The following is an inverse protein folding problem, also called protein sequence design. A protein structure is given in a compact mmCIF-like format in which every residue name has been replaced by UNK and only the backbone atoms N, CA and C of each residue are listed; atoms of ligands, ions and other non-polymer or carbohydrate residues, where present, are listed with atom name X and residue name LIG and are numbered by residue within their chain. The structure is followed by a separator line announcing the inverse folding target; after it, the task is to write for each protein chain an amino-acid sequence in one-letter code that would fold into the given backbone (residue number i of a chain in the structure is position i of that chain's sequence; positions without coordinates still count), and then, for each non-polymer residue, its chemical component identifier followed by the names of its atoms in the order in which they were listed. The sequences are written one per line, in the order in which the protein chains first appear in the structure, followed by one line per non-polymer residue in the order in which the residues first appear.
data_IF_392000561955
#
_entry.id   IF_392000561955
#
_cell.length_a   1.000
_cell.length_b   1.000
_cell.length_c   1.000
_cell.angle_alpha   90.00
_cell.angle_beta   90.00
_cell.angle_gamma   90.00
#
_symmetry.space_group_name_H-M   'P 1'
#
loop_
_entity.id
_entity.type
_entity.pdbx_description
1 polymer ?
#
# COMPACT_ATOMS: atom_id res chain seq x y z
N UNK A 1 -5.15 11.91 10.35
CA UNK A 1 -4.59 11.22 10.80
C UNK A 1 -4.82 9.87 9.76
N UNK A 2 -5.90 9.27 9.59
CA UNK A 2 -6.08 8.29 9.23
C UNK A 2 -6.19 7.97 7.47
N UNK A 3 -6.61 9.19 7.04
CA UNK A 3 -5.92 9.44 5.76
C UNK A 3 -5.05 9.08 5.32
N UNK A 4 -4.08 9.92 5.41
CA UNK A 4 -2.88 9.41 5.86
C UNK A 4 -1.80 8.44 5.94
N UNK A 5 -2.12 7.38 7.27
CA UNK A 5 -1.82 6.08 7.57
C UNK A 5 -2.29 5.28 6.24
N UNK A 6 -3.45 5.28 6.03
CA UNK A 6 -4.07 4.57 4.83
C UNK A 6 -3.01 4.63 3.46
N UNK A 7 -2.59 6.00 3.12
CA UNK A 7 -2.28 5.83 2.26
C UNK A 7 -0.65 5.83 2.24
N UNK A 8 0.12 5.72 3.64
CA UNK A 8 0.94 5.34 4.03
C UNK A 8 1.24 3.57 4.12
N UNK A 9 0.29 3.14 4.49
CA UNK A 9 0.05 1.59 4.63
C UNK A 9 -0.23 0.48 3.06
N UNK A 10 -0.82 1.14 2.44
CA UNK A 10 -1.30 0.65 1.00
C UNK A 10 -0.15 0.84 0.54
N UNK A 11 1.15 1.94 0.77
CA UNK A 11 2.30 1.54 -0.19
C UNK A 11 3.24 0.70 -0.03
N UNK A 12 3.52 0.26 1.66
CA UNK A 12 3.83 -0.46 2.50
C UNK A 12 3.62 -2.18 1.85
N UNK A 13 1.85 -2.43 1.44
CA UNK A 13 1.47 -3.64 1.25
C UNK A 13 2.02 -4.72 0.54
N UNK A 14 2.34 -5.44 0.91
CA UNK A 14 3.37 -6.95 -0.07
C UNK A 14 4.52 -6.82 -0.30
N UNK A 15 5.11 -5.37 0.78
CA UNK A 15 6.65 -5.18 1.01
C UNK A 15 7.33 -6.75 1.44
N UNK A 16 8.97 -7.00 1.23
CA UNK A 16 9.18 -7.22 2.35
C UNK A 16 9.63 -6.23 3.15
N UNK A 17 9.39 -7.23 4.48
CA UNK A 17 9.90 -6.17 5.85
C UNK A 17 11.06 -5.30 6.09
N UNK A 18 12.44 -5.65 5.91
CA UNK A 18 13.76 -4.87 5.30
C UNK A 18 13.43 -3.85 4.36
N UNK A 19 12.68 -3.78 3.14
CA UNK A 19 12.21 -2.95 2.31
C UNK A 19 11.78 -1.68 2.86
N UNK A 20 10.05 -2.31 3.46
CA UNK A 20 9.36 -1.56 3.94
C UNK A 20 9.67 -0.59 4.80
N UNK A 21 10.93 -1.21 5.75
CA UNK A 21 11.46 0.09 6.97
C UNK A 21 12.18 0.84 6.10
N UNK A 22 13.02 0.65 5.05
CA UNK A 22 14.09 1.32 4.59
C UNK A 22 13.01 2.26 3.48
N UNK A 23 12.19 2.38 2.96
CA UNK A 23 11.36 2.76 2.53
C UNK A 23 10.43 3.72 3.50
N UNK A 24 10.18 3.22 4.72
CA UNK A 24 9.53 4.50 5.34
C UNK A 24 9.99 5.56 6.27
N UNK A 25 11.66 5.01 6.33
CA UNK A 25 12.74 6.10 6.48
C UNK A 25 13.14 6.50 5.37
N UNK A 26 12.91 6.64 4.48
CA UNK A 26 13.58 7.29 3.00
C UNK A 26 11.88 8.42 2.57
N UNK A 27 10.89 8.07 3.34
CA UNK A 27 9.80 9.25 2.95
C UNK A 27 9.91 10.07 4.23
N UNK A 28 10.46 9.63 5.47
CA UNK A 28 10.84 10.55 6.49
C UNK A 28 11.92 11.55 6.11
N UNK A 29 12.74 10.89 5.16
CA UNK A 29 13.59 11.70 4.70
C UNK A 29 13.21 12.53 3.35
N UNK A 30 12.70 12.58 2.73
CA UNK A 30 11.83 12.84 1.81
C UNK A 30 11.96 12.33 0.49
N UNK A 31 12.40 11.69 0.65
CA UNK A 31 13.80 10.63 -0.61
C UNK A 31 12.54 10.41 -1.59
N UNK A 32 12.02 8.96 -0.95
CA UNK A 32 10.74 8.58 -1.70
C UNK A 32 9.38 9.39 -0.79
N UNK A 33 8.66 9.47 -1.81
CA UNK A 33 6.89 9.89 -2.30
C UNK A 33 6.29 8.07 -1.85
N UNK A 34 5.08 8.80 -0.68
CA UNK A 34 3.75 8.18 -0.48
C UNK A 34 2.56 8.30 -1.46
N UNK A 35 2.50 7.56 -2.70
CA UNK A 35 1.83 7.82 -3.54
C UNK A 35 0.16 8.23 -2.76
N UNK A 36 -0.84 8.96 -2.97
CA UNK A 36 -2.11 9.40 -2.08
C UNK A 36 -3.15 9.17 -3.79
N UNK A 37 -3.45 7.94 -3.80
CA UNK A 37 -4.74 7.52 -4.70
C UNK A 37 -6.04 7.55 -4.53
N UNK A 38 -6.30 7.26 -3.09
CA UNK A 38 -8.00 7.71 -2.94
C UNK A 38 -8.26 9.08 -2.29
N UNK A 39 -6.90 9.45 -1.37
CA UNK A 39 -7.21 10.57 -0.82
C UNK A 39 -7.05 11.41 -1.56
N UNK A 40 -6.93 11.92 -2.97
CA UNK A 40 -6.35 13.05 -3.66
C UNK A 40 -6.77 14.25 -3.61
N UNK A 41 -7.50 14.80 -3.15
CA UNK A 41 -8.15 16.32 -3.16
C UNK A 41 -7.30 17.02 -2.26
N UNK A 42 -6.91 17.92 -3.18
CA UNK A 42 -5.83 19.32 -2.85
C UNK A 42 -4.83 18.95 -2.46
N UNK A 43 -4.03 17.24 -3.22
CA UNK A 43 -3.08 17.47 -3.00
C UNK A 43 -2.06 17.37 -3.79
N UNK A 44 -0.63 17.95 -3.79
CA UNK A 44 -0.13 18.43 -5.01
C UNK A 44 0.86 17.48 -5.54
N UNK A 45 1.24 18.01 -7.14
CA UNK A 45 1.64 16.25 -7.74
C UNK A 45 3.01 16.48 -7.58
N UNK A 46 3.73 15.35 -7.87
CA UNK A 46 5.33 15.39 -7.06
C UNK A 46 5.85 14.46 -8.15
N UNK A 47 7.52 14.66 -8.08
CA UNK A 47 8.11 13.87 -9.86
C UNK A 47 8.20 12.42 -9.36
N UNK A 48 8.69 12.17 -8.04
CA UNK A 48 8.97 10.92 -7.40
C UNK A 48 7.90 9.96 -7.61
N UNK A 49 6.52 10.28 -7.48
CA UNK A 49 5.17 9.99 -7.55
C UNK A 49 5.18 8.70 -9.12
N UNK A 50 5.82 9.23 -10.08
CA UNK A 50 6.18 9.09 -10.99
C UNK A 50 6.45 6.83 -10.79
N UNK A 51 7.65 6.75 -10.07
CA UNK A 51 8.16 5.47 -9.45
C UNK A 51 6.75 4.54 -9.32
N UNK A 52 5.39 5.20 -8.96
CA UNK A 52 4.34 4.81 -8.49
C UNK A 52 3.76 4.33 -9.91
N UNK A 53 3.75 4.89 -10.61
CA UNK A 53 2.42 4.97 -11.87
C UNK A 53 1.46 6.17 -11.47
N UNK A 54 1.78 7.20 -10.99
CA UNK A 54 0.93 8.10 -10.15
C UNK A 54 1.21 9.86 -10.07
N UNK A 55 0.64 10.54 -10.01
CA UNK A 55 0.71 12.30 -10.39
C UNK A 55 0.88 12.82 -8.92
N UNK A 56 0.14 12.53 -8.27
CA UNK A 56 0.34 13.18 -6.31
C UNK A 56 0.61 12.11 -5.39
N UNK A 57 1.11 12.67 -4.65
CA UNK A 57 1.94 12.30 -3.15
C UNK A 57 2.53 12.74 -2.47
N UNK A 58 2.50 12.79 -1.21
CA UNK A 58 3.18 13.46 0.25
C UNK A 58 4.16 12.59 0.78
N UNK A 59 4.87 13.30 1.88
CA UNK A 59 5.32 12.56 3.21
C UNK A 59 5.30 12.91 4.20
N UNK A 60 4.37 12.14 4.50
CA UNK A 60 3.35 11.78 5.81
C UNK A 60 4.08 11.13 7.03
N UNK A 61 4.95 12.06 7.33
CA UNK A 61 6.10 11.44 8.49
C UNK A 61 5.44 10.96 9.75
N UNK A 62 4.25 11.47 10.15
CA UNK A 62 3.86 11.05 11.38
C UNK A 62 3.63 9.76 11.45
N UNK A 63 2.68 9.64 10.53
CA UNK A 63 2.19 8.04 9.76
C UNK A 63 3.41 7.16 9.66
N UNK A 64 4.30 7.93 8.73
CA UNK A 64 5.79 6.61 9.00
C UNK A 64 6.23 6.07 9.81
N UNK A 65 6.42 7.22 11.22
CA UNK A 65 6.83 6.55 12.31
C UNK A 65 6.20 6.20 12.66
N UNK A 66 4.63 5.73 13.04
CA UNK A 66 3.48 4.73 13.92
C UNK A 66 3.72 3.80 13.13
N UNK A 67 4.33 3.51 11.71
CA UNK A 67 4.18 1.96 11.14
C UNK A 67 5.39 1.38 11.27
N UNK A 68 6.22 2.37 11.26
CA UNK A 68 7.85 1.86 11.49
C UNK A 68 7.81 1.39 12.64
N UNK A 69 7.27 2.03 13.74
CA UNK A 69 7.00 1.15 15.36
C UNK A 69 6.43 -0.29 15.50
N UNK A 70 5.21 -0.06 14.72
CA UNK A 70 4.38 -1.20 14.31
C UNK A 70 5.49 -2.79 13.95
N UNK A 71 5.78 -1.90 12.81
CA UNK A 71 6.97 -3.26 11.83
C UNK A 71 7.76 -3.74 13.02
N UNK A 72 8.53 -2.83 13.84
CA UNK A 72 9.56 -3.19 14.82
C UNK A 72 9.07 -4.25 15.66
N UNK A 73 7.49 -3.43 16.53
CA UNK A 73 7.12 -4.42 17.60
C UNK A 73 6.82 -5.72 16.42
N UNK A 74 6.80 -6.03 15.46
CA UNK A 74 5.74 -6.98 14.65
C UNK A 74 6.82 -7.99 14.26
N UNK A 75 8.65 -7.94 13.89
CA UNK A 75 9.47 -8.01 13.95
C UNK A 75 10.11 -9.22 14.97
N UNK A 76 9.76 -8.18 16.18
CA UNK A 76 10.15 -8.62 17.48
C UNK A 76 9.81 -10.18 17.64
N UNK A 77 8.18 -9.75 17.50
CA UNK A 77 7.15 -10.60 17.76
C UNK A 77 7.54 -11.99 16.97
N UNK A 78 7.94 -11.78 15.39
CA UNK A 78 8.40 -13.26 14.84
C UNK A 78 9.19 -13.85 15.32
N UNK A 79 10.36 -12.79 15.72
CA UNK A 79 11.78 -13.28 16.16
C UNK A 79 11.38 -14.37 17.34
N UNK A 80 10.35 -14.00 18.40
CA UNK A 80 9.79 -14.74 19.45
C UNK A 80 9.30 -16.01 18.98
N UNK A 81 8.79 -15.81 18.07
CA UNK A 81 7.95 -17.33 17.39
C UNK A 81 9.14 -18.39 16.33
N UNK A 82 10.24 -17.54 16.73
CA UNK A 82 10.82 -18.61 15.43
C UNK A 82 10.99 -19.25 14.35
N UNK A 83 10.35 -17.16 13.54
CA UNK A 83 10.27 -17.08 12.39
C UNK A 83 11.29 -16.29 11.89
N UNK A 84 11.67 -16.66 10.06
CA UNK A 84 12.70 -16.20 9.50
C UNK A 84 12.61 -14.63 9.37
N UNK A 85 13.20 -14.03 9.85
CA UNK A 85 12.78 -12.20 10.10
C UNK A 85 13.39 -12.15 8.48
N UNK A 86 14.24 -12.22 7.65
CA UNK A 86 14.93 -12.17 6.89
C UNK A 86 13.62 -12.48 5.19
N UNK A 87 13.10 -13.63 5.21
CA UNK A 87 11.67 -13.67 4.49
C UNK A 87 10.52 -13.41 4.58
N UNK A 88 10.23 -12.08 5.74
CA UNK A 88 9.10 -11.91 6.53
C UNK A 88 8.95 -10.34 5.27
N UNK A 89 7.31 -10.97 4.71
CA UNK A 89 6.66 -10.56 3.93
C UNK A 89 5.31 -9.69 4.88
N UNK A 90 4.66 -8.48 4.53
CA UNK A 90 3.35 -7.73 4.62
C UNK A 90 2.73 -8.54 4.04
N UNK A 91 1.82 -9.36 4.09
CA UNK A 91 1.08 -10.18 3.75
C UNK A 91 -0.19 -9.03 3.73
N UNK A 92 -1.07 -8.64 5.30
CA UNK A 92 -1.88 -7.86 5.00
C UNK A 92 -1.31 -6.90 6.08
N UNK A 93 -2.28 -5.57 5.85
CA UNK A 93 -2.26 -4.45 6.32
C UNK A 93 -3.53 -3.41 6.32
N UNK A 94 -4.52 -3.18 7.41
CA UNK A 94 -5.68 -2.41 7.11
C UNK A 94 -5.51 -1.45 8.68
N UNK A 95 -6.04 -0.28 7.53
CA UNK A 95 -5.92 1.46 8.59
C UNK A 95 -7.60 1.35 9.02
N UNK A 96 -8.45 0.99 9.87
CA UNK A 96 -9.85 1.30 9.80
C UNK A 96 -9.73 2.99 10.88
N UNK A 97 -10.87 3.81 11.08
CA UNK A 97 -11.00 4.75 11.39
C UNK A 97 -11.44 4.15 13.17
N UNK A 98 -10.73 5.05 13.89
CA UNK A 98 -11.05 5.16 15.57
C UNK A 98 -12.02 5.90 15.87
N UNK A 99 -13.15 6.07 17.07
CA UNK A 99 -13.81 7.00 17.94
C UNK A 99 -13.13 8.47 17.49
N UNK A 100 -13.73 9.68 16.83
CA UNK A 100 -13.14 11.03 16.80
C UNK A 100 -13.25 11.59 18.48
N UNK A 101 -11.90 12.19 18.90
CA UNK A 101 -12.07 13.23 19.53
C UNK A 101 -12.36 14.81 19.56
N UNK A 102 -13.68 15.28 20.17
CA UNK A 102 -14.25 16.57 19.78
C UNK A 102 -13.02 17.87 20.97
N UNK A 103 -12.96 18.60 19.94
CA UNK A 103 -12.42 19.74 20.58
C UNK A 103 -13.37 21.03 19.91
N UNK A 104 -13.37 22.33 20.33
CA UNK A 104 -14.29 23.35 19.82
C UNK A 104 -13.15 24.28 19.27
N UNK A 105 -13.89 25.16 18.34
CA UNK A 105 -12.98 26.35 17.80
C UNK A 105 -14.01 27.60 17.54
N UNK A 106 -14.41 28.56 17.99
CA UNK A 106 -14.53 29.78 18.17
C UNK A 106 -14.36 30.63 16.61
N UNK A 107 -15.70 30.81 16.53
CA UNK A 107 -15.19 31.61 14.79
C UNK A 107 -16.14 32.82 15.25
N UNK A 108 -16.30 34.01 14.17
CA UNK A 108 -17.17 35.07 13.88
C UNK A 108 -18.03 35.24 14.24
N UNK A 109 -18.55 35.99 14.97
CA UNK A 109 -19.99 35.91 15.35
C UNK A 109 -20.63 34.92 16.50
N UNK A 110 -20.09 34.71 17.02
CA UNK A 110 -20.63 33.79 18.43
C UNK A 110 -20.47 32.84 17.99
N UNK A 111 -20.35 32.06 16.52
CA UNK A 111 -20.47 30.69 15.97
C UNK A 111 -19.45 29.12 16.73
N UNK A 112 -19.73 28.13 17.57
CA UNK A 112 -19.21 27.04 17.46
C UNK A 112 -18.77 26.31 16.75
N UNK A 113 -17.81 26.01 15.90
CA UNK A 113 -17.59 24.96 14.78
C UNK A 113 -16.75 23.71 15.24
N UNK A 114 -17.07 22.20 14.75
CA UNK A 114 -16.36 20.90 15.75
C UNK A 114 -15.12 21.32 15.24
N UNK A 115 -13.97 21.18 15.99
CA UNK A 115 -12.48 20.05 15.41
C UNK A 115 -12.13 19.05 16.03
N UNK A 116 -12.60 17.87 15.18
CA UNK A 116 -12.28 16.98 15.63
C UNK A 116 -10.98 16.60 15.16
N UNK A 117 -10.50 15.07 16.04
CA UNK A 117 -9.54 14.79 15.67
C UNK A 117 -9.91 13.51 14.73
N UNK A 118 -9.10 13.10 14.18
CA UNK A 118 -9.07 11.75 13.28
C UNK A 118 -8.30 10.64 13.52
N UNK A 119 -7.65 9.62 14.72
CA UNK A 119 -7.38 8.91 15.09
C UNK A 119 -7.87 6.89 14.16
N UNK A 120 -7.14 6.75 14.09
CA UNK A 120 -6.82 5.10 13.39
C UNK A 120 -6.55 4.05 14.10
N UNK A 121 -7.17 2.91 13.79
CA UNK A 121 -6.52 1.83 14.36
C UNK A 121 -6.06 0.66 13.37
N UNK A 122 -4.42 0.52 13.49
CA UNK A 122 -3.61 0.00 12.11
C UNK A 122 -3.49 -1.67 12.50
N UNK A 123 -4.13 -2.75 11.76
CA UNK A 123 -3.67 -4.45 11.98
C UNK A 123 -2.82 -4.34 10.80
N UNK A 124 -1.82 -5.15 11.22
CA UNK A 124 -0.84 -5.72 10.25
C UNK A 124 -0.93 -7.09 10.38
N UNK A 125 -0.25 -8.15 9.82
CA UNK A 125 0.14 -9.53 9.71
C UNK A 125 1.18 -9.80 8.41
N UNK A 126 2.16 -10.21 9.42
CA UNK A 126 3.33 -10.51 8.73
C UNK A 126 3.45 -12.29 8.45
N UNK A 127 4.01 -12.67 7.11
CA UNK A 127 4.20 -14.32 6.67
C UNK A 127 5.69 -14.28 6.64
N UNK A 128 6.10 -15.59 6.56
CA UNK A 128 6.88 -15.87 5.72
C UNK A 128 6.64 -16.31 4.19
N UNK A 129 7.21 -16.16 2.97
CA UNK A 129 6.98 -15.88 2.17
C UNK A 129 7.66 -17.45 1.85
N UNK A 130 7.09 -18.35 1.52
CA UNK A 130 7.49 -19.65 1.14
C UNK A 130 7.68 -19.30 -0.52
N UNK A 131 8.88 -20.44 -0.96
CA UNK A 131 9.43 -20.48 -2.39
C UNK A 131 7.90 -21.13 -3.06
N UNK A 132 7.58 -20.31 -4.33
CA UNK A 132 6.42 -20.98 -5.06
C UNK A 132 6.33 -23.12 -5.62
N UNK A 133 5.56 -23.26 -4.74
CA UNK A 133 5.42 -24.78 -4.95
C UNK A 133 4.22 -25.06 -6.41
N UNK A 134 5.33 -25.36 -7.24
CA UNK A 134 4.29 -25.32 -8.68
C UNK A 134 2.92 -26.06 -8.20
N UNK A 135 1.91 -26.10 -8.31
CA UNK A 135 0.43 -26.63 -8.38
C UNK A 135 0.80 -28.18 -9.55
N UNK A 136 0.81 -29.07 -8.49
CA UNK A 136 0.85 -30.34 -9.74
C UNK A 136 -0.73 -30.06 -10.91
N UNK A 137 0.01 -30.20 -12.38
CA UNK A 137 -1.20 -29.86 -13.17
C UNK A 137 -0.96 -28.83 -13.92
N UNK A 138 0.52 -27.99 -14.04
CA UNK A 138 1.08 -27.25 -14.47
C UNK A 138 1.94 -27.94 -15.73
N UNK A 139 1.62 -29.09 -16.59
CA UNK A 139 2.45 -29.59 -17.37
C UNK A 139 2.62 -28.44 -18.67
N UNK A 140 3.70 -27.92 -18.43
CA UNK A 140 4.33 -27.03 -19.81
C UNK A 140 3.84 -27.31 -20.66
N UNK A 141 2.95 -27.86 -21.51
CA UNK A 141 3.08 -28.69 -22.75
C UNK A 141 1.81 -28.39 -23.25
N UNK A 142 0.69 -27.63 -22.55
CA UNK A 142 -0.32 -26.65 -23.55
C UNK A 142 -0.08 -25.50 -22.88
N UNK A 143 0.38 -24.88 -24.47
CA UNK A 143 0.41 -23.06 -25.06
C UNK A 143 -1.59 -22.34 -24.58
N UNK A 144 -1.04 -21.62 -23.62
CA UNK A 144 -2.10 -21.08 -23.19
C UNK A 144 -3.24 -20.19 -24.07
N UNK A 145 -3.60 -20.65 -24.52
CA UNK A 145 -5.10 -20.25 -25.75
C UNK A 145 -5.24 -19.07 -25.72
N UNK A 146 -4.43 -18.13 -25.90
CA UNK A 146 -4.57 -16.29 -25.59
C UNK A 146 -6.11 -16.53 -26.34
N UNK A 147 -7.33 -15.87 -25.41
CA UNK A 147 -8.52 -15.66 -26.54
C UNK A 147 -8.42 -14.79 -26.88
N UNK A 148 -8.09 -15.06 -28.26
CA UNK A 148 -8.16 -14.05 -29.40
C UNK A 148 -9.30 -13.38 -29.64
N UNK A 149 -10.03 -12.10 -29.63
CA UNK A 149 -11.24 -11.90 -29.67
C UNK A 149 -11.94 -11.94 -31.02
N UNK A 150 -12.79 -12.50 -31.61
CA UNK A 150 -13.36 -13.36 -32.86
C UNK A 150 -13.35 -12.35 -34.15
N UNK A 151 -12.96 -11.08 -33.75
CA UNK A 151 -12.86 -10.20 -35.00
C UNK A 151 -11.17 -10.39 -35.30
N UNK A 152 -10.39 -10.72 -34.91
CA UNK A 152 -8.86 -10.71 -34.73
C UNK A 152 -8.68 -12.24 -35.83
N UNK A 153 -9.48 -12.96 -34.95
CA UNK A 153 -9.33 -14.34 -35.75
C UNK A 153 -10.20 -14.48 -37.29
N UNK A 154 -11.45 -13.17 -37.03
CA UNK A 154 -11.70 -13.21 -38.79
C UNK A 154 -11.11 -12.58 -39.81
N UNK A 155 -10.16 -11.79 -38.87
CA UNK A 155 -9.47 -10.70 -40.05
C UNK A 155 -8.03 -11.64 -40.21
N UNK A 156 -7.65 -12.66 -39.55
CA UNK A 156 -6.83 -13.32 -39.83
C UNK A 156 -6.62 -14.41 -41.20
N UNK A 157 -7.94 -14.89 -40.59
CA UNK A 157 -8.72 -15.74 -41.72
C UNK A 157 -8.76 -15.51 -43.02
N UNK A 158 -9.41 -14.10 -42.70
CA UNK A 158 -9.41 -13.45 -44.54
C UNK A 158 -8.03 -13.27 -45.04
N UNK A 159 -7.02 -12.86 -44.19
CA UNK A 159 -5.37 -12.32 -45.01
C UNK A 159 -4.60 -13.45 -45.45
N UNK A 160 -5.65 -15.12 -44.75
CA UNK A 160 -4.56 -16.52 -44.88
C UNK A 160 -5.90 -16.88 -46.29
N UNK A 161 -6.90 -16.33 -47.08
CA UNK A 161 -7.47 -17.07 -48.26
C UNK A 161 -7.02 -15.83 -49.34
N UNK A 162 -6.01 -15.44 -49.77
CA UNK A 162 -5.14 -14.68 -50.81
C UNK A 162 -4.01 -14.92 -50.58
#
# INVERSE_FOLDING_TARGET
AGKNARETAQAIKRMHVKRATKYLKNVMGKKEVVPFRRFSGGVGRCAQAKAFKHSQGRWPKKSAEFLLQLLKNAESNAEYKGLDTDHLVIEHIMVNAAPKMRRRTYRAHGRINPYMSSPCHIELILAEREQAVPRPGATDDEPVKKKVSQKKLKRQKMMMRD
#
